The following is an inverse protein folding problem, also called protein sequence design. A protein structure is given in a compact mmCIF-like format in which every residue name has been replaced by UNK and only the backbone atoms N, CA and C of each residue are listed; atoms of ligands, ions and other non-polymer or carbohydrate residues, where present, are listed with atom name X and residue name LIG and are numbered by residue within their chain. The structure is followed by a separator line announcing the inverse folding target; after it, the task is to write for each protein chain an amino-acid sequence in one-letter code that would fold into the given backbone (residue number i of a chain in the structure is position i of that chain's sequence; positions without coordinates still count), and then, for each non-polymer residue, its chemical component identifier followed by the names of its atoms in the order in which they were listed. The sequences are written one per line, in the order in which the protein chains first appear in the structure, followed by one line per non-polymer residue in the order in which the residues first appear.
data_IF_120672189041
#
_entry.id   IF_120672189041
#
_cell.length_a   1.000
_cell.length_b   1.000
_cell.length_c   1.000
_cell.angle_alpha   90.00
_cell.angle_beta   90.00
_cell.angle_gamma   90.00
#
_symmetry.space_group_name_H-M   'P 1'
#
loop_
_entity.id
_entity.type
_entity.pdbx_description
1 polymer ?
#
# COMPACT_ATOMS: atom_id res chain seq x y z
N UNK A 1 9.83 10.55 32.56
CA UNK A 1 9.20 10.00 33.32
C UNK A 1 7.55 10.36 32.43
N UNK A 2 7.54 11.44 32.02
CA UNK A 2 6.35 12.28 31.49
C UNK A 2 6.55 11.50 30.26
N UNK A 3 7.21 11.51 28.98
CA UNK A 3 6.88 10.33 27.74
C UNK A 3 7.04 9.09 27.99
N UNK A 4 7.41 8.36 29.22
CA UNK A 4 7.59 6.62 29.60
C UNK A 4 6.13 6.50 29.77
N UNK A 5 5.23 7.22 30.53
CA UNK A 5 3.87 7.26 31.49
C UNK A 5 2.93 7.64 29.81
N UNK A 6 3.26 8.45 29.16
CA UNK A 6 2.41 8.59 27.74
C UNK A 6 2.47 7.20 26.85
N UNK A 7 3.68 6.77 26.57
CA UNK A 7 3.85 6.30 25.96
C UNK A 7 3.05 4.45 25.93
N UNK A 8 3.23 4.37 27.64
CA UNK A 8 2.45 3.17 28.50
C UNK A 8 0.82 3.29 28.30
N UNK A 9 0.47 4.89 28.40
CA UNK A 9 -1.23 4.91 27.99
C UNK A 9 -1.21 4.68 26.65
N UNK A 10 -0.62 4.80 25.74
CA UNK A 10 -0.95 4.86 24.48
C UNK A 10 -1.17 3.39 23.72
N UNK A 11 0.24 2.58 24.64
CA UNK A 11 0.07 1.13 24.45
C UNK A 11 -0.68 0.48 24.84
N UNK A 12 -1.32 0.54 26.09
CA UNK A 12 -2.29 -0.05 26.95
C UNK A 12 -4.02 0.54 26.15
N UNK A 13 -4.03 1.75 25.23
CA UNK A 13 -5.31 2.11 24.28
C UNK A 13 -5.40 1.40 22.66
N UNK A 14 -3.69 0.97 22.26
CA UNK A 14 -3.62 0.26 21.09
C UNK A 14 -3.99 -1.49 21.92
N UNK A 15 -3.75 -1.92 22.88
CA UNK A 15 -3.95 -2.96 23.06
C UNK A 15 -5.22 -3.24 23.45
N UNK A 16 -6.17 -2.43 23.94
CA UNK A 16 -7.57 -2.70 23.83
C UNK A 16 -8.15 -2.71 22.42
N UNK A 17 -7.81 -2.14 21.62
CA UNK A 17 -8.36 -2.27 19.82
C UNK A 17 -7.74 -3.37 19.41
N UNK A 18 -6.83 -4.00 19.96
CA UNK A 18 -6.04 -5.14 19.74
C UNK A 18 -7.11 -6.58 20.03
N UNK A 19 -7.53 -5.93 21.25
CA UNK A 19 -8.23 -7.37 21.69
C UNK A 19 -9.36 -7.07 21.14
N UNK A 20 -10.04 -6.99 19.88
CA UNK A 20 -11.31 -6.58 18.98
C UNK A 20 -10.66 -7.41 18.05
N UNK A 21 -11.13 -8.59 17.92
CA UNK A 21 -10.59 -9.58 16.79
C UNK A 21 -11.56 -8.81 15.69
N UNK A 22 -10.87 -8.19 14.47
CA UNK A 22 -11.58 -7.46 13.33
C UNK A 22 -10.99 -8.45 12.38
N UNK A 23 -10.85 -9.90 12.33
CA UNK A 23 -10.79 -10.38 11.04
C UNK A 23 -11.95 -10.20 10.45
N UNK A 24 -12.00 -10.36 8.68
CA UNK A 24 -13.21 -10.17 7.82
C UNK A 24 -13.81 -11.67 7.34
N UNK A 25 -14.82 -12.40 8.68
CA UNK A 25 -15.07 -13.29 7.75
C UNK A 25 -16.52 -13.07 7.47
N UNK A 26 -16.91 -13.66 6.73
CA UNK A 26 -18.64 -13.73 5.96
C UNK A 26 -19.88 -14.23 7.05
N UNK A 27 -20.65 -13.14 7.02
CA UNK A 27 -21.56 -12.84 7.94
C UNK A 27 -21.39 -13.06 9.82
N UNK A 28 -20.38 -12.63 10.38
CA UNK A 28 -20.15 -13.01 11.49
C UNK A 28 -19.43 -11.60 12.11
N UNK A 29 -18.63 -10.56 11.35
CA UNK A 29 -17.58 -9.76 11.60
C UNK A 29 -18.34 -8.17 12.32
N UNK A 30 -19.67 -8.14 11.60
CA UNK A 30 -19.75 -6.90 12.13
C UNK A 30 -20.33 -6.54 13.27
N UNK A 31 -20.46 -6.96 14.62
CA UNK A 31 -20.54 -7.35 15.82
C UNK A 31 -19.07 -7.30 16.32
N UNK A 32 -18.01 -7.39 16.10
CA UNK A 32 -16.82 -6.85 16.43
C UNK A 32 -15.91 -5.84 15.75
N UNK A 33 -16.49 -4.90 14.71
CA UNK A 33 -16.43 -3.95 14.35
C UNK A 33 -17.12 -2.99 15.46
N UNK A 34 -18.50 -3.01 15.79
CA UNK A 34 -19.79 -2.98 16.99
C UNK A 34 -18.79 -2.56 18.00
N UNK A 35 -17.77 -3.51 18.64
CA UNK A 35 -17.42 -3.40 19.91
C UNK A 35 -15.90 -2.67 19.39
N UNK A 36 -15.47 -2.81 18.46
CA UNK A 36 -14.11 -1.77 18.48
C UNK A 36 -14.68 -0.55 18.28
N UNK A 37 -15.73 -0.03 17.71
CA UNK A 37 -16.11 1.15 17.72
C UNK A 37 -16.50 1.87 19.31
N UNK A 38 -17.14 0.58 19.60
CA UNK A 38 -17.31 1.36 21.42
C UNK A 38 -16.09 1.13 22.24
N UNK A 39 -14.98 0.74 22.16
CA UNK A 39 -13.71 0.62 22.23
C UNK A 39 -13.06 2.01 21.80
N UNK A 40 -13.15 2.55 20.87
CA UNK A 40 -13.13 3.72 20.23
C UNK A 40 -13.62 4.88 21.08
N UNK A 41 -14.81 4.87 21.00
CA UNK A 41 -15.81 5.95 21.57
C UNK A 41 -15.46 5.80 23.13
N UNK A 42 -14.69 5.11 23.80
CA UNK A 42 -14.51 5.34 25.33
C UNK A 42 -12.85 6.17 25.66
N UNK A 43 -12.40 5.62 24.49
CA UNK A 43 -10.65 6.18 24.29
C UNK A 43 -10.59 7.66 23.51
N UNK A 44 -11.78 7.65 22.87
CA UNK A 44 -11.72 9.01 22.06
C UNK A 44 -13.10 9.93 22.01
N UNK A 45 -13.43 10.23 23.21
CA UNK A 45 -14.60 10.89 23.23
C UNK A 45 -15.00 12.41 22.68
N UNK A 46 -14.14 12.79 22.71
CA UNK A 46 -13.65 14.28 21.90
C UNK A 46 -14.41 13.88 20.33
N UNK A 47 -13.57 13.44 19.94
CA UNK A 47 -13.90 12.78 18.32
C UNK A 47 -15.36 12.29 18.18
N UNK A 48 -15.70 11.70 18.86
CA UNK A 48 -16.71 10.49 18.90
C UNK A 48 -17.96 12.00 18.93
N UNK A 49 -17.97 13.05 20.08
CA UNK A 49 -18.92 13.60 20.53
C UNK A 49 -19.15 14.71 19.70
N UNK A 50 -17.40 15.33 19.25
CA UNK A 50 -16.88 16.51 18.59
C UNK A 50 -17.18 16.58 17.15
N UNK A 51 -17.19 16.00 16.51
CA UNK A 51 -17.20 15.50 15.01
C UNK A 51 -18.40 15.07 14.63
N UNK A 52 -18.94 15.29 13.33
CA UNK A 52 -19.52 14.99 12.70
C UNK A 52 -19.45 13.35 12.10
N UNK A 53 -20.36 12.68 11.73
CA UNK A 53 -19.85 11.17 11.83
C UNK A 53 -21.11 10.49 10.99
N UNK A 54 -20.49 9.68 10.12
CA UNK A 54 -21.03 8.67 9.31
C UNK A 54 -20.38 7.36 9.42
N UNK A 55 -21.42 6.35 9.08
CA UNK A 55 -21.09 5.07 9.16
C UNK A 55 -21.71 4.43 7.81
N UNK A 56 -20.76 3.73 6.73
CA UNK A 56 -20.99 3.17 6.06
C UNK A 56 -21.10 1.53 5.89
N UNK A 57 -21.61 0.49 6.63
CA UNK A 57 -21.39 -0.79 6.71
C UNK A 57 -21.15 -0.36 8.63
N UNK A 58 -19.46 -0.85 8.19
CA UNK A 58 -18.55 -0.99 9.48
C UNK A 58 -17.51 0.36 9.30
N UNK A 59 -17.34 1.05 7.96
CA UNK A 59 -16.61 1.67 7.92
C UNK A 59 -17.29 2.74 8.82
N UNK A 60 -16.24 3.92 9.52
CA UNK A 60 -16.53 5.45 9.89
C UNK A 60 -15.91 6.59 9.01
N UNK A 61 -16.54 7.40 8.81
CA UNK A 61 -16.07 8.67 8.72
C UNK A 61 -16.44 9.60 9.73
N UNK A 62 -14.96 10.65 9.98
CA UNK A 62 -15.54 11.13 10.98
C UNK A 62 -15.29 13.11 10.13
N UNK A 63 -15.85 13.97 10.43
CA UNK A 63 -15.57 15.52 10.17
C UNK A 63 -15.51 16.60 11.14
N UNK A 64 -14.15 16.37 11.75
CA UNK A 64 -13.58 17.89 12.56
C UNK A 64 -13.74 19.19 11.75
N UNK A 65 -14.79 19.87 12.17
CA UNK A 65 -14.69 21.37 11.11
C UNK A 65 -13.57 22.42 11.47
N UNK A 66 -13.21 22.68 9.88
CA UNK A 66 -11.85 23.75 10.13
C UNK A 66 -12.67 25.13 9.83
N UNK A 67 -11.80 25.98 10.04
CA UNK A 67 -11.83 27.41 9.37
C UNK A 67 -12.19 27.49 8.11
N UNK A 68 -11.93 26.74 6.97
CA UNK A 68 -12.13 26.65 5.58
C UNK A 68 -12.63 25.33 5.60
N UNK A 69 -13.25 25.07 3.85
CA UNK A 69 -13.71 24.04 3.45
C UNK A 69 -12.77 23.65 2.48
N UNK A 70 -11.01 23.40 2.88
CA UNK A 70 -10.12 23.04 2.33
C UNK A 70 -10.52 21.33 3.12
N UNK A 71 -10.43 20.55 2.38
CA UNK A 71 -10.18 19.13 3.20
C UNK A 71 -9.19 18.63 2.91
N UNK A 72 -8.73 17.37 4.69
CA UNK A 72 -7.33 16.68 4.50
C UNK A 72 -8.43 15.61 4.78
N UNK A 73 -8.04 14.42 4.32
CA UNK A 73 -8.03 12.96 4.69
C UNK A 73 -7.34 11.71 5.64
N UNK A 74 -7.23 11.93 6.35
CA UNK A 74 -6.34 10.91 7.01
C UNK A 74 -6.87 9.36 7.18
N UNK A 75 -6.65 8.26 6.86
CA UNK A 75 -6.90 7.47 7.12
C UNK A 75 -6.34 6.08 7.25
N UNK A 76 -6.89 5.01 7.57
CA UNK A 76 -6.51 3.73 8.27
C UNK A 76 -7.04 2.97 8.57
N UNK A 77 -6.97 1.61 8.28
CA UNK A 77 -8.22 0.93 7.84
C UNK A 77 -8.70 -0.26 9.74
N UNK A 78 -9.58 -0.60 9.64
CA UNK A 78 -9.86 -1.12 11.30
C UNK A 78 -9.49 -2.84 11.07
N UNK A 79 -9.99 -3.25 10.08
CA UNK A 79 -9.64 -4.66 9.51
C UNK A 79 -8.25 -5.75 9.94
N UNK A 80 -8.20 -6.49 9.96
CA UNK A 80 -6.71 -7.40 9.93
C UNK A 80 -7.18 -8.89 9.35
N UNK A 81 -5.97 -9.27 8.90
CA UNK A 81 -5.61 -10.82 8.30
C UNK A 81 -6.30 -11.48 9.59
N UNK A 82 -6.37 -13.02 8.73
CA UNK A 82 -5.85 -14.17 10.06
C UNK A 82 -4.43 -13.96 10.62
N UNK A 83 -4.52 -15.04 12.11
CA UNK A 83 -3.14 -14.81 12.69
C UNK A 83 -2.97 -16.46 12.80
N UNK A 84 -2.51 -16.91 11.74
CA UNK A 84 -2.36 -18.49 11.85
C UNK A 84 -0.93 -19.09 12.11
N UNK A 85 -0.69 -19.92 12.80
CA UNK A 85 0.38 -20.25 13.31
C UNK A 85 0.93 -20.42 14.88
N UNK A 86 2.27 -20.42 15.58
CA UNK A 86 2.49 -20.18 16.70
C UNK A 86 3.38 -18.86 16.76
N UNK A 87 2.37 -18.18 18.07
CA UNK A 87 2.19 -17.02 18.55
C UNK A 87 3.13 -16.80 19.92
N UNK A 88 4.18 -16.18 19.94
CA UNK A 88 4.79 -15.42 21.16
C UNK A 88 3.73 -15.92 22.50
N UNK A 89 2.93 -14.52 22.23
CA UNK A 89 1.60 -14.07 22.58
C UNK A 89 0.53 -14.49 22.00
N UNK A 90 -0.68 -14.67 22.50
CA UNK A 90 -2.11 -14.70 21.92
C UNK A 90 -1.90 -13.42 20.91
N UNK A 91 -2.58 -13.88 19.52
CA UNK A 91 -2.36 -12.36 18.61
C UNK A 91 -3.55 -11.65 18.87
N UNK A 92 -4.49 -11.47 19.65
CA UNK A 92 -5.27 -10.51 19.74
C UNK A 92 -5.48 -10.61 21.45
N UNK A 93 -4.24 -10.86 22.22
CA UNK A 93 -3.86 -10.65 23.61
C UNK A 93 -3.29 -9.03 23.77
N UNK A 94 -3.07 -8.32 23.08
CA UNK A 94 -2.90 -6.84 23.24
C UNK A 94 -1.73 -7.29 24.41
N UNK A 95 -0.55 -7.80 24.43
CA UNK A 95 0.21 -8.22 25.29
C UNK A 95 1.40 -7.11 25.74
N UNK A 96 1.23 -6.80 26.13
CA UNK A 96 2.59 -5.32 26.42
C UNK A 96 4.01 -6.45 27.65
N UNK A 97 4.63 -6.69 27.21
CA UNK A 97 6.39 -7.44 27.33
C UNK A 97 6.99 -7.14 26.69
N UNK A 98 8.20 -7.46 27.25
CA UNK A 98 9.87 -7.31 26.47
C UNK A 98 9.86 -5.47 25.90
N UNK A 99 9.22 -4.53 26.30
CA UNK A 99 9.26 -3.06 26.26
C UNK A 99 8.96 -3.42 24.91
N UNK A 100 7.60 -4.40 24.43
CA UNK A 100 7.24 -3.85 23.55
C UNK A 100 5.20 -3.86 23.37
N UNK A 101 4.46 -3.76 22.73
CA UNK A 101 3.16 -4.52 22.60
C UNK A 101 3.18 -5.26 21.27
N UNK A 102 2.42 -6.22 21.39
CA UNK A 102 2.26 -7.81 20.80
C UNK A 102 0.84 -7.77 20.45
N UNK A 103 0.43 -8.04 19.37
CA UNK A 103 -0.77 -8.11 18.55
C UNK A 103 -1.10 -8.20 17.45
N UNK A 104 -1.69 -8.90 16.61
CA UNK A 104 -2.22 -8.60 15.34
C UNK A 104 -3.15 -7.34 15.14
N UNK A 105 -2.49 -6.71 14.24
CA UNK A 105 -2.87 -5.42 14.21
C UNK A 105 -2.06 -4.17 14.65
N UNK A 106 -0.81 -4.39 15.22
CA UNK A 106 -0.32 -3.57 16.22
C UNK A 106 0.34 -2.63 15.55
N UNK A 107 0.98 -2.97 14.24
CA UNK A 107 1.70 -2.18 12.88
C UNK A 107 0.88 -2.21 11.96
N UNK A 108 0.04 -2.94 12.05
CA UNK A 108 -0.99 -3.24 10.11
C UNK A 108 -2.61 -3.39 10.46
N UNK A 109 -3.24 -2.43 11.11
CA UNK A 109 -2.84 -1.17 11.45
C UNK A 109 -3.51 -0.02 12.43
N UNK A 110 -4.29 -1.17 13.33
CA UNK A 110 -4.65 -0.46 14.81
C UNK A 110 -4.16 0.57 15.20
N UNK A 111 -2.41 0.46 15.34
CA UNK A 111 -1.79 1.46 15.62
C UNK A 111 -1.65 2.88 15.00
N UNK A 112 -1.71 2.78 13.84
CA UNK A 112 -2.20 4.00 13.02
C UNK A 112 -3.13 4.79 13.26
N UNK A 113 -4.58 3.85 13.18
CA UNK A 113 -5.50 4.32 13.33
C UNK A 113 -5.81 4.71 14.85
N UNK A 114 -4.90 4.58 16.17
CA UNK A 114 -5.24 5.27 17.24
C UNK A 114 -4.45 6.16 16.81
N UNK A 115 -3.31 6.37 16.28
CA UNK A 115 -2.60 8.08 16.34
C UNK A 115 -3.04 8.46 15.51
N UNK A 116 -3.89 8.61 15.06
CA UNK A 116 -4.96 9.67 14.23
C UNK A 116 -6.09 10.43 15.26
N UNK A 117 -6.40 9.14 15.59
CA UNK A 117 -7.74 9.32 16.70
C UNK A 117 -7.07 10.18 17.81
N UNK A 118 -6.00 9.56 18.54
CA UNK A 118 -5.36 10.32 19.82
C UNK A 118 -4.61 11.33 19.30
N UNK A 119 -4.31 11.64 18.02
CA UNK A 119 -3.59 12.92 17.88
C UNK A 119 -5.07 14.36 18.12
N UNK A 120 -6.24 13.88 16.86
CA UNK A 120 -6.57 14.85 17.18
C UNK A 120 -8.00 15.14 18.65
N UNK A 121 -7.60 14.02 18.93
CA UNK A 121 -8.39 14.25 20.60
C UNK A 121 -7.77 14.51 21.24
N UNK A 122 -6.02 14.85 21.55
CA UNK A 122 -5.33 16.05 22.26
C UNK A 122 -5.53 17.00 21.38
N UNK A 123 -5.66 17.51 20.34
CA UNK A 123 -5.86 18.82 19.65
C UNK A 123 -7.13 19.60 20.23
N UNK A 124 -8.12 18.41 19.97
CA UNK A 124 -9.24 18.95 20.20
C UNK A 124 -9.34 19.19 22.02
N UNK A 125 -8.62 18.43 22.88
CA UNK A 125 -8.87 18.93 24.67
C UNK A 125 -7.87 19.91 24.77
N UNK A 126 -6.88 20.22 23.48
CA UNK A 126 -6.05 21.63 23.50
C UNK A 126 -6.75 22.78 23.10
N UNK A 127 -8.12 22.56 22.63
CA UNK A 127 -8.82 24.07 22.25
C UNK A 127 -8.56 24.42 20.84
N UNK A 128 -7.83 22.89 20.18
CA UNK A 128 -7.08 24.13 18.83
C UNK A 128 -8.73 23.36 17.62
N UNK A 129 -8.32 24.39 16.77
CA UNK A 129 -9.31 24.32 15.52
C UNK A 129 -8.39 24.31 14.03
N UNK A 130 -8.51 23.51 13.33
CA UNK A 130 -7.61 23.34 12.05
C UNK A 130 -7.98 24.60 11.09
N UNK A 131 -6.92 24.62 10.07
CA UNK A 131 -7.25 24.92 8.89
C UNK A 131 -7.96 25.11 8.02
N UNK A 132 -7.96 23.42 8.23
CA UNK A 132 -8.99 22.77 6.92
C UNK A 132 -10.09 21.74 7.75
N UNK A 133 -10.98 21.55 7.03
CA UNK A 133 -11.92 20.62 7.44
C UNK A 133 -10.96 19.34 7.31
N UNK A 134 -10.74 18.50 8.28
CA UNK A 134 -10.31 17.57 8.95
C UNK A 134 -10.68 16.08 8.80
N UNK A 135 -11.08 15.08 7.67
CA UNK A 135 -11.91 13.87 7.65
C UNK A 135 -10.90 12.73 8.19
N UNK A 136 -11.44 11.83 9.03
CA UNK A 136 -10.56 10.70 9.44
C UNK A 136 -11.46 9.58 8.79
N UNK A 137 -11.44 8.95 7.84
CA UNK A 137 -11.65 7.52 7.08
C UNK A 137 -11.30 5.98 7.93
N UNK A 138 -11.91 5.43 8.20
CA UNK A 138 -11.40 4.43 9.08
C UNK A 138 -12.20 3.10 8.48
N UNK A 139 -11.70 2.58 7.43
CA UNK A 139 -12.30 1.35 6.72
C UNK A 139 -12.34 0.25 7.08
N UNK A 140 -13.16 -0.88 6.77
CA UNK A 140 -13.46 -1.92 7.01
C UNK A 140 -13.23 -3.11 6.34
N UNK A 141 -12.57 -3.14 5.55
CA UNK A 141 -12.21 -4.25 4.13
C UNK A 141 -10.47 -4.24 3.21
N UNK A 142 -10.09 -3.52 4.05
CA UNK A 142 -8.68 -2.80 3.24
C UNK A 142 -8.11 -4.37 2.62
N UNK A 143 -7.82 -5.16 3.77
CA UNK A 143 -7.03 -6.65 3.51
C UNK A 143 -7.73 -7.78 3.00
N UNK A 144 -9.35 -7.34 2.75
CA UNK A 144 -9.80 -8.21 1.63
C UNK A 144 -10.01 -7.13 0.12
N UNK A 145 -9.58 -6.14 -0.33
CA UNK A 145 -9.93 -5.28 -1.39
C UNK A 145 -10.50 -4.05 -1.39
N UNK A 146 -10.88 -3.26 -0.28
CA UNK A 146 -11.28 -2.12 -0.24
C UNK A 146 -13.06 -2.02 -0.49
N UNK A 147 -13.46 -0.91 -0.35
CA UNK A 147 -14.61 -0.77 -0.88
C UNK A 147 -14.87 0.84 -1.17
N UNK A 148 -15.44 1.71 -1.74
CA UNK A 148 -15.96 2.78 -2.54
C UNK A 148 -16.59 3.53 -1.54
N UNK A 149 -17.50 2.90 -0.26
CA UNK A 149 -18.31 3.86 0.11
C UNK A 149 -18.41 5.40 0.99
N UNK A 150 -17.30 5.20 1.32
CA UNK A 150 -16.37 6.73 1.69
C UNK A 150 -16.02 7.44 0.53
N UNK A 151 -15.44 6.90 -0.66
CA UNK A 151 -15.09 7.98 -1.78
C UNK A 151 -16.45 8.20 -2.82
N UNK A 152 -17.74 7.38 -2.72
CA UNK A 152 -18.64 8.26 -3.11
C UNK A 152 -19.53 8.97 -2.14
N UNK A 153 -19.59 8.57 -1.07
CA UNK A 153 -20.50 9.50 0.06
C UNK A 153 -19.84 11.02 -0.16
N UNK A 154 -18.22 10.87 -0.32
CA UNK A 154 -17.58 12.39 -0.49
C UNK A 154 -17.61 12.93 -1.83
N UNK A 155 -17.84 12.14 -2.78
CA UNK A 155 -17.77 12.44 -4.45
C UNK A 155 -19.10 12.97 -3.85
N UNK A 156 -20.85 12.45 -3.64
CA UNK A 156 -22.30 12.89 -3.57
C UNK A 156 -22.37 14.18 -2.52
N UNK A 157 -21.14 14.25 -2.08
CA UNK A 157 -21.27 15.81 -1.02
C UNK A 157 -20.88 16.58 -1.76
N UNK A 158 -19.77 16.66 -3.12
CA UNK A 158 -19.34 17.29 -3.66
C UNK A 158 -17.59 17.90 -2.38
N UNK A 159 -17.48 16.78 -2.18
CA UNK A 159 -16.01 16.86 -1.14
C UNK A 159 -14.82 16.72 -2.07
N UNK A 160 -14.14 17.56 -2.30
CA UNK A 160 -12.67 16.71 -2.79
C UNK A 160 -11.57 17.46 -2.27
N UNK A 161 -11.05 16.35 -1.77
CA UNK A 161 -9.56 16.28 -0.47
C UNK A 161 -9.10 16.93 -1.39
N UNK A 162 -7.96 18.05 -0.32
CA UNK A 162 -6.76 18.82 -1.42
C UNK A 162 -5.63 17.95 -0.87
N UNK A 163 -5.33 16.73 -0.12
CA UNK A 163 -4.65 15.84 0.14
C UNK A 163 -5.42 14.51 0.79
N UNK A 164 -4.80 13.48 0.73
CA UNK A 164 -5.31 12.27 1.52
C UNK A 164 -4.07 11.58 2.12
N UNK A 165 -3.73 11.55 3.59
CA UNK A 165 -2.60 10.82 4.06
C UNK A 165 -3.17 9.42 4.39
N UNK A 166 -2.84 7.98 3.86
CA UNK A 166 -3.05 7.07 4.63
C UNK A 166 -1.77 6.51 5.43
N UNK A 167 -2.25 4.87 5.73
CA UNK A 167 -1.05 3.97 6.16
C UNK A 167 0.07 4.06 4.82
N UNK A 168 1.26 3.72 5.46
CA UNK A 168 2.27 3.31 4.28
C UNK A 168 3.85 2.60 4.53
N UNK A 169 4.50 3.12 4.52
CA UNK A 169 6.12 3.18 4.86
C UNK A 169 6.43 3.80 6.09
N UNK A 170 7.06 3.38 6.60
CA UNK A 170 7.49 4.28 7.87
C UNK A 170 8.97 5.30 7.78
N UNK A 171 9.61 5.36 9.14
CA UNK A 171 10.75 6.04 9.54
C UNK A 171 11.92 4.78 9.80
N UNK A 172 12.87 5.05 8.42
CA UNK A 172 13.65 4.18 8.99
C UNK A 172 15.20 4.44 8.59
N UNK A 173 16.45 3.21 9.05
CA UNK A 173 17.42 3.91 8.28
C UNK A 173 17.52 4.09 7.39
N UNK A 174 18.26 5.20 6.64
CA UNK A 174 18.51 5.56 5.25
C UNK A 174 18.93 4.62 4.44
N UNK A 175 18.85 4.25 3.57
CA UNK A 175 19.36 3.62 2.74
C UNK A 175 20.84 3.93 1.70
N UNK A 176 21.16 4.86 2.08
CA UNK A 176 22.18 5.62 1.50
C UNK A 176 23.52 5.28 2.21
N UNK A 177 24.43 4.66 1.94
CA UNK A 177 25.73 4.45 2.15
C UNK A 177 26.37 6.08 2.42
N UNK A 178 27.02 5.51 3.58
CA UNK A 178 27.84 6.95 4.65
C UNK A 178 26.68 7.60 4.95
N UNK A 179 25.33 7.80 5.08
CA UNK A 179 24.24 8.44 5.79
C UNK A 179 23.92 8.06 6.75
N UNK A 180 24.25 8.16 7.92
CA UNK A 180 23.79 8.06 9.49
C UNK A 180 22.59 8.10 9.95
N UNK A 181 21.75 8.51 8.96
CA UNK A 181 20.26 9.41 9.20
C UNK A 181 19.29 8.09 8.79
N UNK A 182 17.88 8.83 9.27
CA UNK A 182 17.03 8.03 8.87
C UNK A 182 16.09 8.64 7.77
N UNK A 183 15.31 8.04 6.98
CA UNK A 183 14.16 8.83 5.77
C UNK A 183 13.06 8.06 5.40
N UNK A 184 11.67 9.07 5.64
CA UNK A 184 10.76 8.75 5.56
C UNK A 184 10.43 8.00 4.02
N UNK A 185 9.60 7.39 3.90
CA UNK A 185 9.45 6.33 2.56
C UNK A 185 7.74 6.63 2.21
N UNK A 186 7.23 7.17 0.66
CA UNK A 186 6.13 7.40 0.74
C UNK A 186 5.83 6.86 -0.26
N UNK A 187 4.82 5.58 -0.91
CA UNK A 187 4.48 5.18 -2.47
C UNK A 187 3.04 4.48 -2.90
N UNK A 188 2.82 3.68 -3.61
CA UNK A 188 1.44 2.99 -4.77
C UNK A 188 1.93 1.81 -5.77
N UNK A 189 0.19 1.30 -5.84
CA UNK A 189 -0.16 0.35 -6.98
C UNK A 189 0.11 -1.23 -7.72
N UNK A 190 -0.99 -1.86 -8.82
CA UNK A 190 -1.38 -3.14 -8.31
C UNK A 190 -2.11 -3.54 -9.83
N UNK A 191 -1.85 -5.37 -9.99
CA UNK A 191 -2.53 -5.93 -11.48
C UNK A 191 -2.21 -7.25 -11.52
N UNK A 192 -3.14 -8.38 -12.51
CA UNK A 192 -3.15 -9.76 -12.80
C UNK A 192 -3.91 -10.45 -14.08
N UNK A 193 -3.34 -11.18 -14.58
CA UNK A 193 -3.56 -12.36 -15.71
C UNK A 193 -3.98 -14.05 -15.63
N UNK A 194 -4.53 -14.61 -16.76
CA UNK A 194 -4.78 -15.80 -17.38
C UNK A 194 -4.42 -16.57 -18.76
N UNK A 195 -4.25 -17.80 -19.13
CA UNK A 195 -4.40 -18.18 -20.19
C UNK A 195 -4.86 -20.07 -20.24
N UNK A 196 -4.97 -20.12 -21.89
CA UNK A 196 -6.27 -21.55 -22.00
C UNK A 196 -5.53 -22.37 -23.44
N UNK A 197 -5.75 -23.69 -23.56
CA UNK A 197 -5.71 -24.70 -24.38
C UNK A 197 -6.25 -26.04 -25.01
N UNK A 198 -6.17 -26.89 -25.81
CA UNK A 198 -6.94 -28.12 -25.99
C UNK A 198 -5.99 -29.38 -25.87
N UNK A 199 -6.74 -30.30 -25.07
CA UNK A 199 -6.78 -31.69 -24.82
C UNK A 199 -6.48 -33.21 -25.31
N UNK A 200 -6.24 -34.23 -24.39
CA UNK A 200 -5.86 -35.76 -25.05
C UNK A 200 -5.43 -36.78 -24.15
N UNK A 201 -5.06 -37.67 -25.12
CA UNK A 201 -4.70 -38.95 -24.15
C UNK A 201 -3.48 -39.03 -24.36
N UNK A 202 -2.35 -39.03 -22.81
CA UNK A 202 -1.12 -39.17 -22.80
C UNK A 202 -0.14 -40.39 -23.84
N UNK A 203 -0.68 -41.05 -24.07
CA UNK A 203 -0.16 -42.24 -24.91
C UNK A 203 -0.26 -41.94 -26.33
N UNK A 204 -0.71 -40.73 -26.34
CA UNK A 204 -0.13 -40.23 -28.26
C UNK A 204 -0.06 -38.91 -28.39
N UNK A 205 0.71 -38.46 -27.70
CA UNK A 205 0.90 -36.83 -26.94
C UNK A 205 1.42 -36.28 -28.42
N UNK A 206 0.39 -35.40 -29.23
CA UNK A 206 0.85 -34.36 -30.31
C UNK A 206 1.79 -33.28 -29.80
N UNK A 207 2.25 -32.41 -30.85
CA UNK A 207 3.34 -31.53 -30.44
C UNK A 207 2.34 -30.26 -29.87
N UNK A 208 2.44 -29.65 -28.82
CA UNK A 208 2.03 -28.36 -29.36
C UNK A 208 0.95 -28.28 -28.14
N UNK A 209 0.75 -29.60 -27.05
CA UNK A 209 0.19 -29.18 -25.88
C UNK A 209 0.30 -28.49 -25.50
N UNK A 210 -1.53 -28.19 -23.94
CA UNK A 210 -1.14 -26.80 -23.73
C UNK A 210 -0.15 -26.50 -22.44
N UNK A 211 0.14 -27.73 -21.83
CA UNK A 211 1.18 -27.59 -20.71
C UNK A 211 2.43 -26.86 -21.31
N UNK A 212 3.39 -27.81 -22.23
CA UNK A 212 4.88 -27.52 -23.27
C UNK A 212 4.48 -26.10 -23.46
N UNK A 213 3.28 -25.75 -23.97
CA UNK A 213 3.29 -24.10 -25.06
C UNK A 213 3.02 -22.63 -23.53
N UNK A 214 2.63 -23.54 -22.46
CA UNK A 214 2.76 -22.61 -21.28
C UNK A 214 4.13 -22.56 -20.82
N UNK A 215 4.71 -23.97 -20.82
CA UNK A 215 6.20 -23.69 -20.51
C UNK A 215 6.94 -22.70 -21.17
N UNK A 216 6.69 -22.95 -22.63
CA UNK A 216 7.34 -21.98 -22.94
C UNK A 216 7.35 -20.64 -23.35
N UNK A 217 6.03 -20.17 -22.95
CA UNK A 217 5.37 -19.25 -22.78
C UNK A 217 6.27 -18.35 -21.63
N UNK A 218 6.17 -19.03 -20.45
CA UNK A 218 6.70 -18.49 -19.01
C UNK A 218 8.13 -18.66 -19.21
N UNK A 219 8.82 -19.90 -20.23
CA UNK A 219 10.44 -19.42 -20.01
C UNK A 219 10.06 -18.07 -20.92
N UNK A 220 9.77 -17.80 -21.94
CA UNK A 220 10.11 -16.74 -22.54
C UNK A 220 9.92 -15.19 -21.58
N UNK A 221 8.99 -15.15 -21.33
CA UNK A 221 8.31 -14.03 -20.43
C UNK A 221 9.47 -13.94 -19.27
N UNK A 222 10.12 -14.98 -18.51
CA UNK A 222 10.96 -14.63 -17.48
C UNK A 222 12.10 -14.78 -18.14
N UNK A 223 12.38 -14.80 -19.20
CA UNK A 223 14.11 -14.68 -20.00
C UNK A 223 13.99 -13.22 -21.13
N UNK A 224 13.11 -12.53 -20.98
CA UNK A 224 13.11 -11.41 -21.65
C UNK A 224 12.58 -9.81 -21.06
N UNK A 225 13.33 -9.13 -20.95
CA UNK A 225 12.72 -7.54 -20.55
C UNK A 225 11.54 -7.06 -21.37
N UNK A 226 10.38 -7.83 -21.17
CA UNK A 226 9.27 -7.11 -21.25
C UNK A 226 8.53 -5.82 -21.04
N UNK A 227 9.18 -5.26 -19.66
CA UNK A 227 8.88 -3.99 -19.23
C UNK A 227 9.93 -3.05 -19.27
N UNK A 228 10.27 -2.05 -20.32
CA UNK A 228 11.12 -1.56 -19.78
C UNK A 228 11.19 -0.31 -18.85
N UNK A 229 12.34 -0.56 -17.97
CA UNK A 229 12.12 0.60 -16.91
C UNK A 229 11.88 1.77 -16.60
N UNK A 230 11.22 3.06 -16.32
CA UNK A 230 11.10 4.65 -16.71
C UNK A 230 11.06 5.10 -15.34
N UNK A 231 11.64 5.98 -15.08
CA UNK A 231 11.60 7.04 -13.93
C UNK A 231 10.38 7.60 -13.84
N UNK A 232 9.65 7.44 -12.87
CA UNK A 232 8.22 8.05 -12.33
C UNK A 232 9.21 9.79 -11.75
N UNK A 233 8.51 10.72 -11.87
CA UNK A 233 8.52 12.34 -10.68
C UNK A 233 8.55 11.50 -9.55
N UNK A 234 8.35 10.62 -8.91
CA UNK A 234 8.56 10.89 -7.15
C UNK A 234 9.86 9.58 -7.41
N UNK A 235 10.10 8.89 -8.46
CA UNK A 235 11.78 8.14 -8.37
C UNK A 235 12.85 8.74 -8.76
N UNK A 236 12.62 9.80 -9.62
CA UNK A 236 13.61 10.80 -10.19
C UNK A 236 14.01 11.90 -8.66
N UNK A 237 12.81 12.10 -7.96
CA UNK A 237 13.48 12.98 -7.06
C UNK A 237 13.62 11.92 -5.67
N UNK A 238 13.62 10.89 -5.90
CA UNK A 238 14.08 9.97 -4.72
C UNK A 238 15.50 9.55 -4.80
N UNK A 239 16.06 9.56 -5.96
CA UNK A 239 17.46 9.40 -6.33
C UNK A 239 18.22 10.57 -6.39
N UNK A 240 17.58 11.95 -6.52
CA UNK A 240 18.18 13.13 -6.70
C UNK A 240 18.28 13.86 -4.86
N UNK A 241 17.52 13.48 -4.14
CA UNK A 241 17.31 14.04 -2.89
C UNK A 241 18.34 12.40 -2.13
N UNK A 242 18.87 11.25 -2.30
CA UNK A 242 19.73 9.93 -2.10
C UNK A 242 21.46 10.99 -2.44
N UNK A 243 21.06 11.11 -3.57
CA UNK A 243 22.77 12.06 -4.13
C UNK A 243 23.24 12.89 -3.57
N UNK A 244 21.97 13.77 -3.27
CA UNK A 244 22.61 15.25 -2.05
C UNK A 244 22.82 14.49 -1.04
N UNK A 245 22.77 13.51 -0.17
CA UNK A 245 23.20 12.93 0.57
C UNK A 245 23.45 12.02 0.68
N UNK A 246 24.79 11.26 -0.44
CA UNK A 246 25.95 10.81 -0.11
C UNK A 246 27.01 11.39 0.27
N UNK A 247 28.01 11.06 0.83
CA UNK A 247 29.03 11.29 1.19
C UNK A 247 30.40 10.81 -0.14
N UNK A 248 30.05 9.84 -0.36
CA UNK A 248 30.20 9.31 -1.15
C UNK A 248 30.78 9.71 -3.40
N UNK A 249 31.79 10.37 -3.45
CA UNK A 249 31.56 11.22 -4.65
C UNK A 249 31.34 9.93 -6.10
N UNK A 250 31.50 9.07 -6.07
CA UNK A 250 31.45 7.31 -7.07
C UNK A 250 29.68 7.30 -6.55
N UNK A 251 28.97 7.19 -5.75
CA UNK A 251 27.56 7.06 -5.25
C UNK A 251 26.76 8.10 -5.50
N UNK A 252 27.64 9.53 -5.18
CA UNK A 252 26.57 10.03 -5.72
C UNK A 252 26.82 10.63 -7.11
N UNK A 253 27.49 10.44 -8.21
CA UNK A 253 27.42 10.50 -9.45
C UNK A 253 26.89 9.37 -10.26
N UNK A 254 26.83 7.88 -9.57
CA UNK A 254 25.81 6.83 -9.94
C UNK A 254 24.47 7.39 -9.69
N UNK A 255 23.79 7.92 -8.65
CA UNK A 255 22.35 8.52 -7.95
C UNK A 255 22.09 9.35 -9.00
N UNK A 256 22.75 10.89 -9.33
CA UNK A 256 22.75 11.32 -10.46
C UNK A 256 22.44 11.24 -11.49
N UNK A 257 23.22 9.97 -12.16
CA UNK A 257 22.90 9.74 -13.44
C UNK A 257 21.66 9.19 -13.70
N UNK A 258 21.19 8.01 -12.54
CA UNK A 258 19.98 7.18 -12.49
C UNK A 258 18.81 9.01 -12.45
N UNK A 259 19.01 9.98 -11.76
CA UNK A 259 17.69 10.72 -11.28
C UNK A 259 17.71 11.44 -12.37
N UNK A 260 19.13 11.78 -13.38
CA UNK A 260 19.25 12.47 -14.60
C UNK A 260 18.83 11.91 -15.86
N UNK A 261 18.30 10.41 -16.13
CA UNK A 261 18.75 9.50 -17.08
C UNK A 261 19.47 9.32 -18.32
N UNK A 262 21.05 9.57 -17.31
CA UNK A 262 21.73 9.38 -18.26
C UNK A 262 21.97 8.36 -19.06
N UNK A 263 22.54 8.61 -20.49
CA UNK A 263 22.98 7.50 -20.98
C UNK A 263 23.39 6.05 -20.68
N UNK A 264 22.92 4.70 -20.63
CA UNK A 264 23.30 4.18 -19.97
C UNK A 264 22.68 3.86 -18.25
N UNK A 265 22.17 4.63 -17.76
CA UNK A 265 21.68 4.37 -16.46
C UNK A 265 20.67 3.21 -16.22
N UNK A 266 19.90 3.08 -17.35
CA UNK A 266 19.00 1.32 -16.62
C UNK A 266 19.81 0.04 -16.59
N UNK A 267 20.90 0.12 -17.20
CA UNK A 267 21.89 -1.02 -17.48
C UNK A 267 22.65 -0.79 -15.82
N UNK A 268 22.99 0.43 -15.67
CA UNK A 268 23.26 0.21 -14.18
C UNK A 268 22.75 -0.26 -13.15
N UNK A 269 21.49 -0.32 -13.30
CA UNK A 269 20.79 -0.77 -12.35
C UNK A 269 20.54 -2.10 -11.96
N UNK A 270 20.64 -2.66 -10.87
CA UNK A 270 20.49 -3.98 -10.28
C UNK A 270 19.22 -4.24 -9.84
N UNK A 271 19.19 -5.48 -9.68
CA UNK A 271 17.60 -6.48 -10.49
C UNK A 271 16.78 -5.61 -9.37
N UNK A 272 16.84 -5.90 -8.11
CA UNK A 272 16.15 -5.09 -7.05
C UNK A 272 15.40 -3.86 -7.12
N UNK A 273 16.86 -2.91 -8.20
CA UNK A 273 15.93 -2.04 -8.34
C UNK A 273 15.41 -1.76 -9.73
N UNK A 274 15.53 -2.60 -10.31
CA UNK A 274 14.49 -2.69 -11.61
C UNK A 274 13.17 -2.94 -11.46
N UNK A 275 13.11 -3.96 -10.31
CA UNK A 275 11.67 -4.92 -9.37
C UNK A 275 10.94 -3.09 -9.00
N UNK A 276 11.40 -2.20 -8.36
CA UNK A 276 10.95 -1.50 -7.71
C UNK A 276 10.68 -0.54 -8.90
N UNK A 277 11.34 0.05 -9.82
CA UNK A 277 11.48 1.04 -10.78
C UNK A 277 10.12 0.84 -12.17
N UNK A 278 9.66 -0.99 -12.43
CA UNK A 278 9.29 -0.88 -13.38
C UNK A 278 8.39 -1.87 -13.04
N UNK A 279 7.48 -2.15 -14.34
CA UNK A 279 6.66 -3.04 -14.13
C UNK A 279 6.85 -4.73 -13.87
N UNK A 280 6.66 -5.07 -13.33
CA UNK A 280 7.24 -6.50 -12.82
C UNK A 280 5.51 -7.71 -13.08
N UNK A 281 6.32 -8.77 -13.68
CA UNK A 281 5.32 -10.27 -13.73
C UNK A 281 5.74 -11.28 -12.60
N UNK A 282 4.57 -11.93 -11.80
CA UNK A 282 5.03 -13.45 -11.53
C UNK A 282 3.86 -14.26 -11.68
N UNK A 283 4.57 -15.52 -11.88
CA UNK A 283 3.63 -16.63 -12.17
C UNK A 283 3.20 -17.17 -10.61
N UNK A 284 1.95 -17.09 -10.04
CA UNK A 284 1.78 -17.83 -9.14
C UNK A 284 0.84 -18.84 -8.82
N UNK A 285 0.16 -19.27 -9.71
CA UNK A 285 -0.59 -20.39 -10.17
C UNK A 285 -0.48 -21.09 -11.08
N UNK A 286 -0.70 -22.59 -11.15
CA UNK A 286 -0.67 -23.17 -12.54
C UNK A 286 -2.18 -24.29 -12.27
N UNK A 287 -2.58 -24.63 -13.03
CA UNK A 287 -3.22 -26.01 -13.38
C UNK A 287 -3.25 -26.58 -14.39
N UNK A 288 -3.81 -27.59 -14.64
CA UNK A 288 -4.07 -28.81 -16.00
C UNK A 288 -4.87 -29.79 -15.63
N UNK A 289 -4.37 -31.15 -16.09
CA UNK A 289 -5.33 -32.64 -15.86
C UNK A 289 -5.18 -32.77 -14.62
N UNK A 290 -5.93 -33.37 -14.16
CA UNK A 290 -6.17 -34.15 -12.97
C UNK A 290 -5.55 -35.44 -12.57
N UNK A 291 -5.37 -36.10 -13.68
CA UNK A 291 -4.98 -37.66 -14.03
C UNK A 291 -3.60 -37.41 -14.62
N UNK A 292 -2.13 -38.02 -14.26
CA UNK A 292 -1.22 -38.52 -15.18
C UNK A 292 -1.28 -39.10 -16.62
N UNK A 293 -2.41 -39.85 -17.04
CA UNK A 293 -2.66 -40.13 -18.05
C UNK A 293 -3.32 -39.93 -19.46
N UNK A 294 -4.17 -38.41 -18.93
CA UNK A 294 -4.91 -37.30 -19.35
C UNK A 294 -3.97 -36.13 -19.59
N UNK A 295 -3.56 -35.59 -21.50
CA UNK A 295 -3.19 -34.61 -21.78
C UNK A 295 -4.70 -33.60 -21.00
N UNK A 296 -4.27 -32.37 -20.18
CA UNK A 296 -5.90 -31.63 -20.31
C UNK A 296 -6.35 -30.95 -21.82
N UNK A 297 -7.29 -30.43 -21.97
CA UNK A 297 -7.87 -29.70 -23.30
C UNK A 297 -7.64 -28.69 -22.63
N UNK A 298 -7.60 -27.88 -21.33
CA UNK A 298 -7.30 -26.91 -21.01
C UNK A 298 -6.04 -27.11 -19.65
N UNK A 299 -5.22 -25.90 -20.34
CA UNK A 299 -4.00 -26.01 -18.69
C UNK A 299 -3.64 -24.31 -18.81
N UNK A 300 -3.72 -23.62 -17.01
CA UNK A 300 -3.54 -22.56 -17.36
C UNK A 300 -2.32 -22.00 -16.40
N UNK A 301 -2.12 -21.19 -15.94
CA UNK A 301 -1.06 -20.31 -15.46
C UNK A 301 -1.53 -18.94 -14.99
N UNK A 302 -1.49 -18.30 -13.61
CA UNK A 302 -2.21 -17.14 -13.49
C UNK A 302 -0.88 -16.55 -13.25
N UNK A 303 -0.42 -15.34 -13.61
CA UNK A 303 0.64 -14.09 -13.53
C UNK A 303 -0.22 -13.18 -12.81
N UNK A 304 0.35 -12.70 -11.51
CA UNK A 304 0.21 -11.51 -11.35
C UNK A 304 0.98 -10.31 -12.16
N UNK A 305 0.94 -9.17 -12.20
CA UNK A 305 2.12 -8.29 -13.07
C UNK A 305 1.28 -6.97 -12.04
N UNK A 306 2.65 -6.42 -11.68
CA UNK A 306 2.58 -4.76 -11.13
C UNK A 306 2.59 -4.14 -12.42
N UNK A 307 2.09 -2.82 -12.41
CA UNK A 307 2.46 -2.06 -13.16
C UNK A 307 2.95 -1.07 -13.01
N UNK A 308 3.87 -0.09 -13.52
CA UNK A 308 4.65 0.49 -13.05
C UNK A 308 4.16 2.36 -12.79
N UNK A 309 3.84 2.94 -12.13
CA UNK A 309 3.19 4.35 -12.43
C UNK A 309 4.04 5.13 -14.03
N UNK A 310 3.55 5.36 -14.71
CA UNK A 310 3.22 6.08 -16.05
C UNK A 310 2.71 4.88 -17.01
N UNK A 311 2.79 3.65 -17.00
CA UNK A 311 2.54 2.74 -17.82
C UNK A 311 1.23 2.36 -17.48
N UNK A 312 0.51 1.61 -18.41
CA UNK A 312 -0.77 1.02 -18.48
C UNK A 312 -0.54 -0.34 -18.11
N UNK A 313 -2.03 -0.62 -17.53
CA UNK A 313 -2.78 -2.18 -17.76
C UNK A 313 -2.80 -2.37 -19.55
N UNK A 314 -3.48 -1.36 -20.77
CA UNK A 314 -3.56 -2.36 -21.19
C UNK A 314 -2.06 -2.36 -22.35
N UNK A 315 -1.01 -1.41 -21.96
CA UNK A 315 0.23 -1.29 -22.44
C UNK A 315 0.87 -2.60 -21.69
N UNK A 316 0.98 -3.56 -20.52
CA UNK A 316 1.21 -4.30 -20.31
C UNK A 316 1.04 -5.56 -20.86
N UNK A 317 -0.60 -5.68 -20.37
CA UNK A 317 -1.32 -6.69 -21.37
C UNK A 317 -0.95 -6.54 -22.74
N UNK A 318 -0.65 -5.58 -23.78
CA UNK A 318 -0.13 -6.06 -24.80
C UNK A 318 1.04 -6.60 -25.13
N UNK A 319 2.33 -5.82 -24.26
CA UNK A 319 3.80 -6.68 -24.16
C UNK A 319 3.79 -7.86 -23.70
N UNK A 320 2.42 -8.69 -23.07
CA UNK A 320 2.40 -9.84 -22.59
C UNK A 320 2.17 -10.64 -23.45
N UNK A 321 1.08 -10.14 -24.68
CA UNK A 321 -0.26 -10.55 -25.86
C UNK A 321 1.07 -10.91 -26.75
N UNK A 322 1.63 -10.81 -26.82
CA UNK A 322 2.79 -10.48 -27.82
C UNK A 322 3.60 -11.44 -28.00
N UNK A 323 4.15 -11.98 -26.43
CA UNK A 323 4.34 -13.38 -26.21
C UNK A 323 3.74 -14.96 -26.28
N UNK A 324 2.39 -14.12 -26.11
CA UNK A 324 1.44 -15.11 -25.75
C UNK A 324 0.85 -16.03 -27.26
N UNK A 325 1.08 -14.69 -28.09
CA UNK A 325 0.62 -15.51 -29.45
C UNK A 325 1.55 -15.78 -30.14
N UNK A 326 2.93 -15.35 -30.08
CA UNK A 326 4.07 -16.47 -30.53
C UNK A 326 3.81 -18.34 -29.62
N UNK A 327 3.39 -18.50 -28.75
CA UNK A 327 3.10 -19.22 -28.06
C UNK A 327 1.59 -19.97 -28.41
N UNK A 328 0.74 -19.55 -28.72
CA UNK A 328 -0.56 -19.81 -29.19
C UNK A 328 -1.04 -19.91 -27.64
N UNK A 329 -0.73 -19.21 -27.11
CA UNK A 329 -1.40 -19.04 -25.73
C UNK A 329 -2.62 -17.60 -25.46
N UNK A 330 -3.85 -17.86 -25.10
CA UNK A 330 -5.17 -17.11 -24.86
C UNK A 330 -4.70 -16.03 -23.48
N UNK A 331 -4.87 -14.76 -23.48
CA UNK A 331 -4.76 -13.89 -22.05
C UNK A 331 -5.91 -13.71 -21.58
N UNK A 332 -6.79 -13.98 -20.31
CA UNK A 332 -7.33 -13.75 -19.74
C UNK A 332 -7.59 -12.32 -18.59
N UNK A 333 -8.08 -11.18 -18.68
CA UNK A 333 -7.85 -10.20 -17.50
C UNK A 333 -9.22 -10.76 -16.55
N UNK A 334 -8.11 -11.26 -15.40
CA UNK A 334 -9.39 -11.61 -14.72
C UNK A 334 -9.57 -10.49 -13.68
N UNK A 335 -8.68 -9.48 -13.12
CA UNK A 335 -9.29 -8.38 -12.41
C UNK A 335 -7.85 -7.23 -12.73
N UNK A 336 -8.49 -6.05 -13.15
CA UNK A 336 -7.10 -5.14 -12.86
C UNK A 336 -7.39 -3.70 -12.60
N UNK A 337 -6.75 -3.26 -11.49
CA UNK A 337 -6.40 -1.63 -11.50
C UNK A 337 -5.51 -0.87 -12.35
N UNK A 338 -5.69 0.19 -12.87
CA UNK A 338 -4.69 1.06 -13.49
C UNK A 338 -3.69 1.54 -12.06
N UNK A 339 -2.50 1.62 -12.35
CA UNK A 339 -2.03 2.29 -11.55
C UNK A 339 -2.00 3.67 -11.01
N UNK A 340 -1.55 4.15 -9.94
CA UNK A 340 -1.88 5.50 -9.21
C UNK A 340 -1.60 6.61 -9.73
N UNK A 341 -2.17 7.26 -9.83
CA UNK A 341 -1.21 8.92 -10.07
C UNK A 341 -0.39 9.20 -9.02
N UNK A 342 0.96 9.75 -9.91
CA UNK A 342 2.12 9.89 -8.72
C UNK A 342 1.37 11.17 -8.27
N UNK A 343 1.59 11.38 -6.92
CA UNK A 343 1.25 12.72 -6.10
C UNK A 343 2.98 13.79 -6.40
N UNK A 344 2.71 14.72 -7.11
CA UNK A 344 4.03 15.37 -7.11
C UNK A 344 4.57 15.97 -6.30
N UNK A 345 5.68 15.13 -5.98
CA UNK A 345 6.82 15.13 -4.62
C UNK A 345 7.35 16.66 -4.30
N UNK A 346 7.20 17.67 -5.68
CA UNK A 346 7.76 18.96 -5.16
C UNK A 346 6.37 20.09 -4.79
N UNK A 347 5.01 19.30 -5.33
CA UNK A 347 3.85 19.65 -4.51
C UNK A 347 3.46 20.02 -3.36
N UNK A 348 2.45 21.10 -3.10
CA UNK A 348 2.45 21.76 -1.73
C UNK A 348 1.91 20.47 -0.50
N UNK A 349 1.45 19.10 -1.19
CA UNK A 349 0.54 18.38 -0.32
C UNK A 349 1.80 17.58 0.03
N UNK A 350 2.65 17.55 -0.95
CA UNK A 350 3.77 16.33 0.02
C UNK A 350 4.95 17.08 0.80
N UNK A 351 5.32 18.33 0.01
CA UNK A 351 6.06 19.41 1.30
C UNK A 351 5.04 19.24 2.58
N UNK A 352 3.32 19.59 2.59
CA UNK A 352 3.28 19.60 3.96
C UNK A 352 3.91 18.39 4.60
N UNK A 353 3.25 17.24 4.23
CA UNK A 353 3.97 15.96 5.16
C UNK A 353 5.71 15.95 5.54
N UNK A 354 6.22 16.32 4.66
CA UNK A 354 7.57 16.57 4.74
C UNK A 354 7.94 17.74 6.07
N UNK A 355 7.32 18.72 5.89
CA UNK A 355 7.79 19.65 7.18
C UNK A 355 6.33 19.23 8.74
N UNK A 356 5.98 18.21 8.53
CA UNK A 356 5.64 17.71 9.79
C UNK A 356 6.21 16.74 10.35
N UNK A 357 6.63 15.65 9.04
CA UNK A 357 7.86 14.86 9.73
C UNK A 357 9.21 15.54 10.44
N UNK A 358 9.51 16.23 9.42
CA UNK A 358 10.96 16.98 10.11
C UNK A 358 10.96 17.83 11.74
N UNK A 359 9.55 18.89 11.39
CA UNK A 359 8.75 19.04 12.84
C UNK A 359 8.98 17.96 14.28
N UNK A 360 8.08 16.55 13.49
CA UNK A 360 7.94 15.98 14.55
C UNK A 360 9.29 14.77 14.88
N UNK A 361 10.44 15.15 13.79
CA UNK A 361 11.36 13.91 13.93
C UNK A 361 12.75 14.96 13.33
N UNK A 362 12.99 16.12 14.16
CA UNK A 362 14.32 16.92 13.47
C UNK A 362 15.13 15.88 13.32
N UNK A 363 16.65 16.60 12.21
CA UNK A 363 16.83 15.57 11.13
C UNK A 363 16.64 14.34 10.27
N UNK A 364 15.64 14.02 10.24
CA UNK A 364 14.52 13.22 9.72
C UNK A 364 14.19 13.54 7.93
N UNK A 365 15.63 12.77 7.47
CA UNK A 365 14.85 13.44 5.88
C UNK A 365 13.71 12.65 5.17
N UNK A 366 13.48 13.15 3.82
CA UNK A 366 12.03 12.47 3.60
C UNK A 366 12.41 12.50 1.84
N UNK A 367 12.13 10.70 2.03
CA UNK A 367 11.93 10.61 0.45
C UNK A 367 11.59 9.99 -0.19
N UNK A 368 10.51 10.70 -1.33
CA UNK A 368 9.39 10.26 -2.11
C UNK A 368 9.74 8.97 -2.56
N UNK A 369 8.82 7.89 -2.23
CA UNK A 369 9.33 6.68 -2.82
C UNK A 369 8.34 5.70 -3.52
N UNK A 370 7.69 4.58 -4.03
CA UNK A 370 6.93 3.93 -4.67
C UNK A 370 6.84 2.38 -4.09
N UNK A 371 5.84 2.51 -3.14
CA UNK A 371 5.03 1.19 -2.50
C UNK A 371 4.59 -0.15 -3.25
N UNK A 372 5.13 -1.02 -2.94
CA UNK A 372 4.92 -2.08 -4.42
C UNK A 372 3.45 -2.61 -3.63
N UNK A 373 2.87 -2.49 -2.89
CA UNK A 373 1.29 -2.96 -2.05
C UNK A 373 0.56 -1.61 -2.39
N UNK A 374 -0.75 -2.35 -2.66
CA UNK A 374 -2.02 -1.43 -2.41
C UNK A 374 -2.40 -1.16 -0.95
N UNK A 375 -3.33 -0.12 -1.29
CA UNK A 375 -3.91 0.60 0.10
C UNK A 375 -5.48 0.75 -0.62
N UNK A 376 -6.01 0.90 0.98
CA UNK A 376 -7.75 1.50 0.02
C UNK A 376 -7.61 3.03 -0.42
N UNK A 377 -6.48 3.79 -0.30
CA UNK A 377 -6.37 4.92 -1.25
C UNK A 377 -6.40 4.83 -2.78
N UNK A 378 -6.30 3.63 -3.07
CA UNK A 378 -6.88 3.31 -4.60
C UNK A 378 -8.45 3.61 -5.23
N UNK A 379 -8.94 3.79 -4.22
CA UNK A 379 -10.30 4.14 -4.32
C UNK A 379 -10.77 5.45 -4.63
N UNK A 380 -10.01 6.27 -3.86
CA UNK A 380 -9.79 7.66 -3.37
C UNK A 380 -9.21 8.57 -4.90
N UNK A 381 -8.57 7.69 -5.64
CA UNK A 381 -7.42 8.32 -6.69
C UNK A 381 -7.86 9.54 -7.69
N UNK A 382 -9.47 8.62 -8.03
CA UNK A 382 -10.62 10.00 -9.01
C UNK A 382 -10.88 10.99 -8.42
N UNK A 383 -10.92 11.40 -6.74
CA UNK A 383 -11.57 12.25 -5.67
C UNK A 383 -11.02 12.85 -5.48
N UNK A 384 -9.27 12.74 -5.17
CA UNK A 384 -7.93 13.00 -4.34
C UNK A 384 -6.95 13.06 -5.24
N UNK A 385 -6.33 14.20 -5.91
CA UNK A 385 -5.18 14.29 -6.87
C UNK A 385 -4.01 14.10 -5.86
N UNK A 386 -3.80 14.29 -4.48
CA UNK A 386 -2.12 14.36 -3.80
C UNK A 386 -2.97 13.10 -2.68
N UNK A 387 -2.50 11.89 -3.30
CA UNK A 387 -2.31 10.24 -2.32
C UNK A 387 -1.05 10.03 -1.74
N UNK A 388 -0.66 10.08 -0.57
CA UNK A 388 0.37 10.17 0.49
C UNK A 388 0.02 9.09 0.82
N UNK A 389 0.97 8.03 1.13
CA UNK A 389 1.28 6.97 1.98
C UNK A 389 2.21 6.82 2.95
N UNK A 390 2.13 6.93 4.24
CA UNK A 390 3.35 7.08 5.33
C UNK A 390 2.43 7.16 6.88
N UNK A 391 2.90 5.85 7.66
CA UNK A 391 3.01 5.82 8.51
C UNK A 391 3.95 6.24 9.53
N UNK A 392 3.41 6.92 10.62
CA UNK A 392 4.77 7.77 11.40
C UNK A 392 5.25 6.86 12.59
N UNK A 393 5.76 5.66 11.99
CA UNK A 393 6.42 4.81 12.77
C UNK A 393 8.28 5.20 12.62
N UNK A 394 8.53 4.80 13.53
CA UNK A 394 9.99 4.60 12.96
C UNK A 394 10.88 3.31 13.70
N UNK A 395 11.29 2.85 13.16
CA UNK A 395 12.05 1.49 13.08
C UNK A 395 13.35 1.72 13.49
#
# INVERSE_FOLDING_TARGET
MENQDRAMRYARQIARMIQVDTVRRPGADKENFDRLHAVMAELFPRVFEGCRRWEFESSLLFCWPGKTRRALVLMSHQDVVEAPGAWKYPPFSGTIAEGKLWGRGALDVKGNLHDIFQAVEELMEAGYTPEWDVYIAASHEEETGGNTLIVDFLREQGIVPEMLVDEGSSIQPCPVPGFDGHAAMVSVADVKCVARGPGGHASIPGKGTPLPRLGAFMCEVENTDLFPVRLSSASAEMYRRMAALSADEGERAYLTAIAEEHPGWQESLGERQKEMLGTTIAFTMAGGSQAANVIPQEAYVICNIRVAPGETVAGAVAALQAVADRHQVELEVLRSNEPSPVTDPRGEAFVRVERAIQAAWPGTEVLPFLLSGGTDTKHFMSLCPNCLRFTAYRI
#
